data_IF_741284774808
#
_entry.id   IF_741284774808
#
_cell.length_a   1.000
_cell.length_b   1.000
_cell.length_c   1.000
_cell.angle_alpha   90.00
_cell.angle_beta   90.00
_cell.angle_gamma   90.00
#
_symmetry.space_group_name_H-M   'P 1'
#
loop_
_entity.id
_entity.type
_entity.pdbx_description
1 polymer ?
#
# COMPACT_ATOMS: atom_id res chain seq x y z
N UNK A 1 -13.35 37.46 51.00
CA UNK A 1 -13.53 38.94 51.08
C UNK A 1 -12.57 39.63 50.16
N UNK A 2 -13.28 40.20 49.74
CA UNK A 2 -12.59 41.59 48.73
C UNK A 2 -11.57 41.81 47.89
N UNK A 3 -12.13 41.57 46.39
CA UNK A 3 -12.04 42.41 45.49
C UNK A 3 -10.88 43.44 45.83
N UNK A 4 -10.35 44.05 44.17
CA UNK A 4 -10.36 44.78 43.45
C UNK A 4 -9.61 44.83 42.22
N UNK A 5 -9.71 45.28 40.74
CA UNK A 5 -9.75 45.47 39.71
C UNK A 5 -8.86 46.94 39.64
N UNK A 6 -7.40 46.76 39.14
CA UNK A 6 -7.54 48.27 38.32
C UNK A 6 -6.60 47.44 37.14
N UNK A 7 -6.99 48.21 36.05
CA UNK A 7 -6.67 48.41 34.58
C UNK A 7 -5.82 49.49 34.59
N UNK A 8 -4.59 50.09 33.41
CA UNK A 8 -4.44 50.99 33.09
C UNK A 8 -3.52 50.46 32.06
N UNK A 9 -3.67 50.91 30.76
CA UNK A 9 -2.95 50.93 29.58
C UNK A 9 -1.98 52.48 29.31
N UNK A 10 -0.90 52.36 28.71
CA UNK A 10 -0.40 53.10 27.97
C UNK A 10 1.42 52.78 28.09
N UNK A 11 1.68 52.50 26.48
CA UNK A 11 3.17 53.47 26.52
C UNK A 11 3.61 53.75 25.53
N UNK A 12 3.66 55.03 24.75
CA UNK A 12 3.95 55.73 23.55
C UNK A 12 5.03 55.29 23.16
N UNK A 13 5.31 54.99 21.33
CA UNK A 13 6.37 55.75 20.59
C UNK A 13 7.43 55.38 20.74
N UNK A 14 8.34 54.80 19.21
CA UNK A 14 9.37 55.56 18.87
C UNK A 14 9.84 54.47 17.72
N UNK A 15 9.78 55.04 16.42
CA UNK A 15 10.26 55.01 15.47
C UNK A 15 11.62 55.29 15.28
N UNK A 16 12.69 54.14 14.51
CA UNK A 16 13.74 54.30 13.98
C UNK A 16 14.02 53.42 12.92
N UNK A 17 14.66 53.59 11.53
CA UNK A 17 14.71 53.03 10.46
C UNK A 17 15.87 51.58 10.54
N UNK A 18 15.80 50.74 9.18
CA UNK A 18 16.39 49.84 8.90
C UNK A 18 17.59 50.27 8.49
N UNK A 19 18.81 50.08 9.12
CA UNK A 19 20.35 49.55 8.40
C UNK A 19 21.01 48.56 9.01
N UNK A 20 21.27 46.95 8.36
CA UNK A 20 22.19 46.70 8.17
C UNK A 20 23.21 46.66 9.35
N UNK A 21 23.29 45.56 10.40
CA UNK A 21 24.53 44.83 10.37
C UNK A 21 24.55 43.33 10.90
N UNK A 22 25.23 43.25 10.22
CA UNK A 22 25.71 41.36 9.93
C UNK A 22 26.54 41.15 11.24
N UNK A 23 25.82 39.99 11.82
CA UNK A 23 26.47 39.11 12.93
C UNK A 23 26.05 38.04 12.27
N UNK A 24 26.65 37.60 11.90
CA UNK A 24 27.39 35.93 11.41
C UNK A 24 27.25 35.36 12.57
N UNK A 25 26.44 34.18 12.72
CA UNK A 25 26.65 33.20 13.67
C UNK A 25 26.77 32.40 12.95
N UNK A 26 28.07 31.76 12.90
CA UNK A 26 28.99 30.76 11.68
C UNK A 26 28.70 29.34 12.88
N UNK A 27 27.15 28.87 13.06
CA UNK A 27 27.35 27.34 13.17
C UNK A 27 27.43 26.75 11.88
N UNK A 28 29.07 25.88 12.02
CA UNK A 28 29.52 25.06 11.66
C UNK A 28 28.37 23.96 11.51
N UNK A 29 27.46 23.76 9.98
CA UNK A 29 26.64 22.72 9.40
C UNK A 29 27.87 21.90 8.89
N UNK A 30 28.07 21.21 10.05
CA UNK A 30 28.58 19.42 9.15
C UNK A 30 27.28 18.86 8.88
N UNK A 31 27.75 19.04 7.78
CA UNK A 31 26.59 17.80 6.87
C UNK A 31 27.29 16.48 7.35
N UNK A 32 26.17 15.32 8.46
CA UNK A 32 26.55 14.59 8.43
C UNK A 32 25.79 13.47 7.61
N UNK A 33 26.26 13.46 6.21
CA UNK A 33 25.82 12.19 5.41
C UNK A 33 26.45 11.19 6.53
N UNK A 34 25.95 10.67 7.65
CA UNK A 34 26.17 9.26 7.98
C UNK A 34 24.99 8.41 7.43
N UNK A 35 25.83 7.01 7.31
CA UNK A 35 24.68 5.81 7.05
C UNK A 35 23.88 5.36 8.44
N UNK A 36 23.23 4.99 7.71
CA UNK A 36 21.93 4.28 9.41
C UNK A 36 22.94 2.97 10.20
N UNK A 37 23.77 3.36 11.06
CA UNK A 37 24.42 2.59 11.66
C UNK A 37 23.88 1.52 12.41
N UNK A 38 23.84 0.60 12.97
CA UNK A 38 23.45 -0.05 13.74
C UNK A 38 22.92 0.42 15.23
N UNK A 39 23.80 1.17 15.89
CA UNK A 39 23.72 2.17 17.18
C UNK A 39 22.60 2.89 16.83
N UNK A 40 22.08 3.19 15.79
CA UNK A 40 20.86 4.28 15.75
C UNK A 40 19.45 3.29 16.11
N UNK A 41 19.05 2.22 16.08
CA UNK A 41 18.11 1.32 16.49
C UNK A 41 18.34 1.40 17.58
N UNK A 42 19.83 0.63 18.35
CA UNK A 42 20.23 0.55 19.45
C UNK A 42 20.37 1.96 20.31
N UNK A 43 20.33 3.02 20.19
CA UNK A 43 20.09 4.39 20.34
C UNK A 43 18.87 5.13 20.80
N UNK A 44 18.22 4.53 19.66
CA UNK A 44 16.51 4.76 20.18
C UNK A 44 15.69 4.25 21.50
N UNK A 45 15.12 5.06 22.37
CA UNK A 45 14.21 4.64 23.08
C UNK A 45 13.20 3.94 23.18
N UNK A 46 13.06 3.32 24.61
CA UNK A 46 11.92 1.87 24.41
C UNK A 46 11.00 2.38 24.01
N UNK A 47 10.24 3.47 23.74
CA UNK A 47 9.22 3.98 23.38
C UNK A 47 9.12 4.13 22.03
N UNK A 48 10.94 5.01 21.80
CA UNK A 48 10.64 5.08 19.49
C UNK A 48 10.62 3.78 19.30
N UNK A 49 11.19 2.62 19.67
CA UNK A 49 10.99 1.25 19.36
C UNK A 49 9.85 0.90 19.67
N UNK A 50 8.99 1.10 20.82
CA UNK A 50 6.99 0.19 21.03
C UNK A 50 6.71 1.51 20.24
N UNK A 51 6.46 2.27 19.48
CA UNK A 51 5.86 3.02 18.49
C UNK A 51 6.14 2.66 16.77
N UNK A 52 7.31 1.51 16.94
CA UNK A 52 7.90 1.20 15.42
C UNK A 52 7.63 0.05 15.44
N UNK A 53 7.36 -0.71 16.63
CA UNK A 53 7.07 -2.48 16.45
C UNK A 53 5.49 -2.52 17.04
N UNK A 54 4.57 -3.22 15.88
CA UNK A 54 3.96 -3.77 15.92
C UNK A 54 4.69 -5.49 15.20
N UNK A 55 6.08 -6.13 16.09
CA UNK A 55 6.76 -7.23 15.63
C UNK A 55 5.37 -8.49 15.37
N UNK A 56 4.94 -8.74 13.88
CA UNK A 56 4.71 -9.80 13.49
C UNK A 56 5.76 -11.23 13.99
N UNK A 57 6.06 -11.61 15.12
CA UNK A 57 7.16 -12.42 15.36
C UNK A 57 7.31 -13.37 14.22
N UNK A 58 8.00 -13.89 14.36
CA UNK A 58 8.88 -14.50 12.66
C UNK A 58 8.23 -15.80 12.26
N UNK A 59 7.05 -16.26 12.88
CA UNK A 59 6.32 -17.22 12.52
C UNK A 59 4.88 -16.45 11.87
N UNK A 60 4.71 -15.34 11.84
CA UNK A 60 3.14 -14.83 11.14
C UNK A 60 3.86 -14.58 9.75
N UNK A 61 4.89 -14.30 9.47
CA UNK A 61 5.28 -13.64 8.46
C UNK A 61 5.67 -15.07 6.74
N UNK A 62 5.56 -16.02 7.41
CA UNK A 62 6.12 -16.97 6.24
C UNK A 62 4.78 -17.57 5.23
N UNK A 63 3.70 -17.08 5.37
CA UNK A 63 2.27 -17.15 4.10
C UNK A 63 1.94 -16.32 3.89
N UNK A 64 2.81 -14.86 3.26
CA UNK A 64 2.15 -13.53 2.98
C UNK A 64 1.37 -14.08 1.28
N UNK A 65 0.71 -13.14 0.85
CA UNK A 65 0.42 -13.48 -0.30
C UNK A 65 1.21 -14.01 -1.25
N UNK A 66 1.09 -14.51 -2.31
CA UNK A 66 2.04 -15.25 -2.96
C UNK A 66 1.80 -14.10 -4.69
N UNK A 67 1.76 -13.36 -4.64
CA UNK A 67 1.69 -12.59 -5.55
C UNK A 67 2.63 -12.19 -6.29
N UNK A 68 3.23 -13.02 -7.36
CA UNK A 68 4.03 -12.18 -7.89
C UNK A 68 3.28 -11.29 -8.99
N UNK A 69 4.31 -10.25 -9.77
CA UNK A 69 3.98 -9.12 -10.07
C UNK A 69 3.14 -9.38 -11.62
N UNK A 70 1.82 -8.33 -11.24
CA UNK A 70 0.63 -9.24 -12.37
C UNK A 70 1.18 -8.94 -13.69
N UNK A 71 0.47 -9.70 -14.47
CA UNK A 71 0.48 -9.32 -15.93
C UNK A 71 -1.03 -8.24 -16.38
N UNK A 72 -1.17 -7.44 -14.93
CA UNK A 72 -2.27 -6.54 -15.42
C UNK A 72 -1.79 -5.52 -15.91
N UNK A 73 -2.10 -4.54 -16.93
CA UNK A 73 -1.87 -3.40 -16.86
C UNK A 73 -2.18 -2.39 -15.95
N UNK A 74 -2.05 -1.32 -15.51
CA UNK A 74 -2.02 -0.60 -14.60
C UNK A 74 -2.97 -0.02 -15.44
N UNK A 75 -4.29 1.04 -15.10
CA UNK A 75 -5.56 1.43 -14.93
C UNK A 75 -5.53 2.88 -14.54
N UNK A 76 -5.51 4.47 -14.85
CA UNK A 76 -5.57 5.53 -14.13
C UNK A 76 -6.54 5.47 -13.38
N UNK A 77 -7.93 5.15 -13.64
CA UNK A 77 -9.11 4.85 -13.27
C UNK A 77 -10.33 4.45 -12.82
N UNK A 78 -9.40 3.20 -12.06
CA UNK A 78 -10.00 2.08 -12.18
C UNK A 78 -11.24 2.19 -11.36
N UNK A 79 -12.47 1.13 -12.34
CA UNK A 79 -13.87 1.33 -11.49
C UNK A 79 -13.52 -0.22 -10.63
N UNK A 80 -13.89 0.01 -9.01
CA UNK A 80 -14.02 -1.06 -8.19
C UNK A 80 -15.29 -1.81 -8.32
N UNK A 81 -15.26 -2.84 -8.60
CA UNK A 81 -16.46 -4.12 -7.89
C UNK A 81 -16.40 -4.26 -6.76
N UNK A 82 -17.20 -4.04 -5.80
CA UNK A 82 -16.65 -4.55 -3.83
C UNK A 82 -17.58 -5.20 -3.12
N UNK A 83 -17.73 -6.59 -3.29
CA UNK A 83 -18.84 -7.71 -2.87
C UNK A 83 -18.47 -7.67 -1.39
N UNK A 84 -19.49 -7.03 -0.32
CA UNK A 84 -19.62 -7.46 1.06
C UNK A 84 -20.53 -8.87 1.14
N UNK A 85 -19.75 -9.75 2.11
CA UNK A 85 -19.81 -11.03 1.86
C UNK A 85 -20.10 -11.58 3.64
N UNK A 86 -21.30 -12.20 3.87
CA UNK A 86 -20.96 -12.85 5.46
C UNK A 86 -21.90 -14.08 5.41
N UNK A 87 -22.16 -14.83 6.76
CA UNK A 87 -22.09 -15.89 6.81
C UNK A 87 -23.20 -16.18 7.92
N UNK A 88 -24.05 -17.81 7.66
CA UNK A 88 -24.91 -18.20 9.00
C UNK A 88 -24.21 -18.29 10.25
N UNK A 89 -23.12 -19.09 10.54
CA UNK A 89 -22.18 -18.72 11.92
C UNK A 89 -21.21 -17.39 12.07
N UNK A 90 -20.97 -16.55 10.97
CA UNK A 90 -20.17 -15.37 10.89
C UNK A 90 -20.83 -14.18 10.21
N UNK A 91 -22.14 -13.71 11.00
CA UNK A 91 -22.76 -12.59 10.39
C UNK A 91 -21.88 -11.52 10.17
N UNK A 92 -22.22 -10.16 9.35
CA UNK A 92 -21.65 -8.71 9.59
C UNK A 92 -21.78 -8.33 10.93
N UNK A 93 -20.63 -7.16 11.41
CA UNK A 93 -20.85 -6.61 12.59
C UNK A 93 -21.84 -5.45 12.27
N UNK A 94 -22.46 -4.99 13.20
CA UNK A 94 -23.42 -3.64 13.22
C UNK A 94 -22.36 -2.40 13.01
N UNK A 95 -22.69 -1.93 12.27
CA UNK A 95 -21.70 -0.29 11.47
C UNK A 95 -21.18 -0.43 10.14
N UNK A 96 -20.91 -2.02 9.87
CA UNK A 96 -20.24 -1.77 8.69
C UNK A 96 -20.91 -2.27 7.80
N UNK A 97 -21.94 -1.28 6.87
CA UNK A 97 -22.92 -1.70 6.02
C UNK A 97 -22.19 -1.06 4.53
N UNK A 98 -22.77 -1.07 3.87
CA UNK A 98 -22.43 -0.28 2.40
C UNK A 98 -21.87 1.07 2.59
N UNK A 99 -22.99 2.18 3.13
CA UNK A 99 -21.87 3.31 3.25
C UNK A 99 -21.00 3.25 4.30
N UNK A 100 -20.68 2.58 4.84
CA UNK A 100 -19.14 2.30 5.85
C UNK A 100 -18.43 2.10 4.99
N UNK A 101 -18.44 1.36 4.22
CA UNK A 101 -17.29 0.98 2.91
C UNK A 101 -17.31 2.08 1.69
N UNK A 102 -18.46 2.35 1.58
CA UNK A 102 -18.46 3.49 0.38
C UNK A 102 -17.23 4.48 1.07
N UNK A 103 -17.58 4.71 2.02
CA UNK A 103 -17.23 6.50 2.86
C UNK A 103 -15.33 5.73 2.85
N UNK A 104 -15.15 4.90 3.16
CA UNK A 104 -13.70 4.04 3.66
C UNK A 104 -12.58 3.67 2.38
N UNK A 105 -13.57 3.60 1.43
CA UNK A 105 -12.76 3.04 -0.01
C UNK A 105 -12.95 3.99 -0.97
N UNK A 106 -14.02 4.83 -1.09
CA UNK A 106 -13.72 6.08 -2.32
C UNK A 106 -14.38 7.63 -1.91
N UNK A 107 -14.99 7.87 -0.79
CA UNK A 107 -14.59 9.24 0.00
C UNK A 107 -13.35 9.69 -0.36
N UNK A 108 -13.52 11.04 -0.72
CA UNK A 108 -13.01 12.15 -0.61
C UNK A 108 -12.65 13.19 0.32
N UNK A 109 -11.35 13.22 0.49
CA UNK A 109 -10.98 13.93 1.95
C UNK A 109 -11.99 13.50 3.09
N UNK A 110 -12.12 12.26 2.94
CA UNK A 110 -12.56 11.47 4.47
C UNK A 110 -11.66 11.87 5.62
N UNK A 111 -12.76 12.16 6.38
CA UNK A 111 -12.06 12.75 7.74
C UNK A 111 -11.45 11.05 8.66
N UNK A 112 -10.48 11.53 9.73
CA UNK A 112 -9.80 10.73 10.05
C UNK A 112 -9.50 9.92 8.95
N UNK A 113 -7.66 9.83 9.06
CA UNK A 113 -6.99 8.88 7.86
C UNK A 113 -7.36 8.54 6.42
N UNK A 114 -8.40 9.50 5.94
CA UNK A 114 -8.10 8.95 4.55
C UNK A 114 -9.20 7.74 4.06
N UNK A 115 -9.44 7.86 2.94
CA UNK A 115 -9.75 6.27 2.27
C UNK A 115 -8.86 5.95 1.33
N UNK A 116 -9.03 4.60 1.01
CA UNK A 116 -8.02 4.28 0.08
C UNK A 116 -7.86 4.86 -1.18
N UNK A 117 -9.29 5.57 -2.07
CA UNK A 117 -9.15 6.53 -2.70
C UNK A 117 -7.55 7.73 -2.72
N UNK A 118 -7.78 8.28 -1.54
CA UNK A 118 -7.44 9.54 -0.86
C UNK A 118 -5.49 9.10 -0.85
N UNK A 119 -5.87 7.85 -0.17
CA UNK A 119 -4.11 7.40 -0.42
C UNK A 119 -3.60 6.94 -1.48
N UNK A 120 -4.24 6.77 -2.48
CA UNK A 120 -4.05 6.84 -4.13
C UNK A 120 -3.59 7.94 -4.54
N UNK A 121 -4.90 9.41 -4.78
CA UNK A 121 -4.48 10.04 -4.93
C UNK A 121 -3.00 10.81 -4.33
N UNK A 122 -2.80 10.73 -3.39
CA UNK A 122 -1.79 11.30 -2.69
C UNK A 122 -0.34 10.51 -3.01
N UNK A 123 -0.33 9.01 -2.96
CA UNK A 123 0.65 8.43 -3.37
C UNK A 123 1.26 8.26 -4.84
N UNK A 124 0.08 8.59 -5.35
CA UNK A 124 0.45 8.77 -6.99
C UNK A 124 0.74 9.85 -7.59
N UNK A 125 0.54 11.26 -7.11
CA UNK A 125 0.54 12.58 -7.32
C UNK A 125 -1.03 12.69 -8.31
N UNK A 126 -1.73 12.33 -7.99
CA UNK A 126 -3.45 11.77 -8.42
C UNK A 126 -3.41 11.30 -10.09
N UNK A 127 -2.29 10.58 -9.91
CA UNK A 127 -2.46 9.47 -11.69
C UNK A 127 -3.33 8.86 -11.44
N UNK A 128 -3.52 7.91 -10.37
CA UNK A 128 -4.53 6.98 -9.98
C UNK A 128 -5.79 7.46 -9.57
N UNK A 129 -6.63 7.34 -9.62
CA UNK A 129 -7.95 7.77 -9.12
C UNK A 129 -9.07 6.21 -8.92
N UNK A 130 -9.32 5.83 -7.71
CA UNK A 130 -9.77 4.41 -7.42
C UNK A 130 -10.70 5.04 -6.83
N UNK A 131 -12.20 4.62 -8.17
CA UNK A 131 -13.49 4.76 -7.61
C UNK A 131 -14.22 3.46 -7.96
N UNK A 132 -15.96 3.45 -7.58
CA UNK A 132 -16.08 1.87 -7.52
C UNK A 132 -17.74 1.89 -6.93
N UNK A 133 -18.13 1.02 -6.38
CA UNK A 133 -19.77 0.70 -5.81
C UNK A 133 -19.56 -0.33 -4.86
N UNK A 134 -20.46 -0.46 -4.23
CA UNK A 134 -20.51 -1.53 -2.61
C UNK A 134 -21.71 -2.17 -2.59
N UNK A 135 -21.59 -3.97 -2.88
CA UNK A 135 -22.92 -4.54 -3.12
C UNK A 135 -23.30 -5.45 -1.79
N UNK A 136 -24.07 -5.72 -1.22
CA UNK A 136 -24.10 -6.73 -0.53
C UNK A 136 -24.82 -6.13 1.02
N UNK A 137 -25.22 -6.68 1.91
CA UNK A 137 -24.11 -7.90 2.16
C UNK A 137 -24.78 -9.11 1.73
N UNK A 138 -23.99 -9.86 0.93
CA UNK A 138 -24.70 -11.40 0.32
C UNK A 138 -24.49 -12.34 1.73
N UNK A 139 -25.32 -13.27 2.05
CA UNK A 139 -25.19 -14.32 2.61
C UNK A 139 -24.82 -15.52 1.83
N UNK A 140 -23.48 -16.06 2.11
CA UNK A 140 -23.06 -17.36 1.54
C UNK A 140 -23.60 -18.22 1.60
N UNK A 141 -23.46 -19.31 0.59
CA UNK A 141 -24.44 -20.68 0.94
C UNK A 141 -23.79 -21.98 2.00
N UNK A 142 -22.54 -21.40 1.85
CA UNK A 142 -21.21 -22.52 2.95
C UNK A 142 -21.25 -21.39 4.01
N UNK A 143 -20.54 -22.23 5.59
CA UNK A 143 -20.01 -21.48 6.65
C UNK A 143 -18.69 -20.65 6.51
N UNK A 144 -18.74 -19.75 7.00
CA UNK A 144 -17.22 -19.03 7.17
C UNK A 144 -16.21 -19.91 7.03
N UNK A 145 -15.98 -20.90 8.33
CA UNK A 145 -15.12 -22.28 8.52
C UNK A 145 -15.10 -23.12 7.20
N UNK A 146 -15.80 -23.42 6.89
CA UNK A 146 -15.78 -23.96 5.33
C UNK A 146 -15.25 -23.30 4.24
N UNK A 147 -14.74 -22.38 4.34
CA UNK A 147 -14.24 -21.38 3.07
C UNK A 147 -12.56 -21.23 3.78
N UNK A 148 -12.48 -20.85 5.25
CA UNK A 148 -11.24 -20.95 5.41
C UNK A 148 -10.43 -21.85 5.47
N UNK A 149 -11.33 -23.36 5.90
CA UNK A 149 -10.86 -24.38 5.76
C UNK A 149 -9.87 -25.11 6.73
N UNK A 150 -9.03 -23.91 7.60
CA UNK A 150 -8.19 -24.41 8.86
C UNK A 150 -6.96 -24.19 7.97
N UNK A 151 -7.01 -23.09 6.61
CA UNK A 151 -5.53 -22.96 5.61
C UNK A 151 -6.01 -21.79 5.22
N UNK A 152 -6.30 -20.79 6.07
CA UNK A 152 -6.70 -19.14 5.90
C UNK A 152 -7.72 -18.99 5.01
N UNK A 153 -8.03 -19.70 4.10
CA UNK A 153 -8.50 -19.51 2.59
C UNK A 153 -7.80 -20.22 1.45
N UNK A 154 -7.01 -20.77 1.62
CA UNK A 154 -6.09 -20.99 0.72
C UNK A 154 -6.09 -22.67 0.47
N UNK A 155 -6.71 -23.09 1.61
CA UNK A 155 -6.91 -24.83 1.14
C UNK A 155 -8.14 -25.27 1.04
N UNK A 156 -8.38 -26.39 0.96
CA UNK A 156 -9.80 -26.77 0.23
C UNK A 156 -10.11 -27.35 -1.27
N UNK A 157 -10.95 -28.31 -0.91
CA UNK A 157 -11.39 -28.37 -2.82
C UNK A 157 -12.04 -27.24 -3.22
N UNK A 158 -12.45 -27.15 -4.09
CA UNK A 158 -13.15 -25.96 -4.96
C UNK A 158 -14.66 -26.49 -4.47
N UNK A 159 -16.12 -26.04 -3.80
CA UNK A 159 -15.89 -24.63 -3.34
C UNK A 159 -15.32 -23.87 -2.12
N UNK A 160 -14.77 -25.33 -1.29
CA UNK A 160 -14.23 -24.79 0.44
C UNK A 160 -13.05 -24.26 0.18
N UNK A 161 -12.90 -22.63 -0.26
CA UNK A 161 -11.44 -21.86 -0.30
C UNK A 161 -12.16 -20.40 -0.64
N UNK A 162 -11.13 -19.79 -0.42
CA UNK A 162 -11.11 -18.47 -0.72
C UNK A 162 -11.83 -17.68 -2.25
N UNK A 163 -11.24 -18.94 -3.54
CA UNK A 163 -12.08 -18.98 -4.87
C UNK A 163 -13.44 -19.03 -4.94
N UNK A 164 -13.39 -20.18 -4.44
CA UNK A 164 -15.04 -20.61 -3.85
C UNK A 164 -15.92 -19.59 -3.40
N UNK A 165 -15.24 -18.89 -2.16
CA UNK A 165 -16.17 -17.71 -1.78
C UNK A 165 -16.46 -16.89 -2.94
N UNK A 166 -15.31 -16.34 -3.42
CA UNK A 166 -15.26 -15.07 -4.73
C UNK A 166 -16.35 -15.68 -5.71
N UNK A 167 -16.36 -17.21 -6.01
CA UNK A 167 -17.38 -17.45 -6.80
C UNK A 167 -18.88 -17.16 -6.82
N UNK A 168 -19.14 -17.62 -4.71
CA UNK A 168 -20.67 -18.15 -4.80
C UNK A 168 -20.76 -16.17 -4.55
N UNK A 169 -19.56 -15.23 -4.20
CA UNK A 169 -19.98 -13.88 -4.04
C UNK A 169 -20.88 -13.21 -5.45
N UNK A 170 -19.64 -13.22 -6.55
CA UNK A 170 -20.06 -13.33 -7.96
C UNK A 170 -21.27 -13.83 -8.36
N UNK A 171 -21.91 -14.78 -8.11
CA UNK A 171 -23.20 -15.39 -8.27
C UNK A 171 -24.33 -14.39 -7.26
N UNK A 172 -24.20 -14.57 -6.48
CA UNK A 172 -24.83 -13.76 -5.52
C UNK A 172 -25.55 -12.26 -5.99
N UNK A 173 -23.91 -11.53 -6.59
CA UNK A 173 -24.42 -10.22 -6.91
C UNK A 173 -24.99 -10.39 -8.41
N UNK A 174 -24.66 -11.54 -9.32
CA UNK A 174 -25.36 -11.60 -10.39
C UNK A 174 -26.91 -11.86 -10.04
N UNK A 175 -27.35 -12.75 -9.34
CA UNK A 175 -28.67 -13.23 -8.99
C UNK A 175 -29.40 -11.65 -8.30
N UNK A 176 -28.76 -10.80 -7.48
CA UNK A 176 -29.08 -9.51 -7.02
C UNK A 176 -29.48 -8.66 -8.11
N UNK A 177 -29.11 -9.08 -9.39
CA UNK A 177 -29.03 -7.92 -10.62
C UNK A 177 -27.90 -6.68 -10.53
N UNK A 178 -26.73 -7.34 -10.36
CA UNK A 178 -25.60 -6.45 -9.89
C UNK A 178 -25.25 -6.55 -12.13
N UNK A 179 -25.14 -5.12 -12.50
CA UNK A 179 -24.73 -5.63 -13.69
C UNK A 179 -22.66 -5.46 -13.56
N UNK A 180 -22.19 -6.34 -14.06
CA UNK A 180 -20.42 -6.55 -13.99
C UNK A 180 -19.89 -5.42 -14.98
N UNK A 181 -20.62 -5.57 -16.21
CA UNK A 181 -20.22 -5.04 -17.53
C UNK A 181 -20.00 -3.51 -17.23
N UNK A 182 -20.48 -2.82 -15.81
CA UNK A 182 -20.18 -1.76 -15.22
C UNK A 182 -18.58 -1.66 -14.53
N UNK A 183 -17.79 -2.25 -14.56
CA UNK A 183 -16.39 -2.48 -13.50
C UNK A 183 -15.05 -3.05 -15.15
N UNK A 184 -15.83 -2.61 -16.25
CA UNK A 184 -14.45 -2.75 -17.46
C UNK A 184 -14.63 -1.76 -17.92
N UNK A 185 -14.03 -0.52 -17.48
CA UNK A 185 -13.92 1.02 -17.81
C UNK A 185 -12.84 1.55 -18.27
N UNK A 186 -11.55 0.34 -18.78
CA UNK A 186 -10.00 1.16 -18.50
C UNK A 186 -9.44 1.71 -20.20
N UNK A 187 -10.49 1.52 -21.11
CA UNK A 187 -10.66 2.44 -22.30
C UNK A 187 -10.25 3.88 -22.16
N UNK A 188 -9.88 4.11 -23.41
CA UNK A 188 -9.04 5.62 -23.12
C UNK A 188 -10.87 6.85 -22.96
N UNK A 189 -12.05 6.11 -23.29
CA UNK A 189 -12.91 7.20 -22.87
C UNK A 189 -13.43 7.29 -21.56
N UNK A 190 -12.72 6.13 -20.97
CA UNK A 190 -13.13 5.85 -19.85
C UNK A 190 -14.68 5.66 -19.00
N UNK A 191 -15.12 5.51 -19.94
CA UNK A 191 -17.09 5.19 -20.64
C UNK A 191 -17.07 3.43 -20.15
N UNK A 192 -17.58 2.57 -19.07
CA UNK A 192 -17.76 1.08 -19.00
C UNK A 192 -18.47 0.72 -20.33
N UNK A 193 -18.27 -0.43 -20.65
CA UNK A 193 -18.71 -1.01 -21.52
C UNK A 193 -18.68 -0.04 -22.66
N UNK A 194 -17.64 0.28 -23.01
CA UNK A 194 -17.83 1.22 -24.11
C UNK A 194 -16.52 0.11 -25.25
N UNK A 195 -16.81 0.35 -26.10
CA UNK A 195 -16.24 -0.19 -28.02
C UNK A 195 -14.56 -0.47 -27.53
N UNK A 196 -14.40 0.21 -26.70
CA UNK A 196 -12.74 0.29 -26.25
C UNK A 196 -12.05 -0.32 -24.98
N UNK A 197 -12.88 -0.87 -24.49
CA UNK A 197 -12.29 -1.33 -23.00
C UNK A 197 -12.03 -2.83 -23.49
N UNK A 198 -11.07 -3.45 -22.35
CA UNK A 198 -10.46 -4.55 -22.88
C UNK A 198 -10.91 -6.23 -22.53
N UNK A 199 -12.17 -5.61 -22.19
CA UNK A 199 -13.00 -6.99 -21.44
C UNK A 199 -12.81 -7.22 -20.33
N UNK A 200 -12.13 -7.19 -19.37
CA UNK A 200 -11.40 -7.92 -18.06
C UNK A 200 -12.21 -6.76 -16.76
N UNK A 201 -12.65 -7.06 -16.01
CA UNK A 201 -12.72 -6.04 -14.39
C UNK A 201 -11.56 -5.23 -14.50
N UNK A 202 -11.80 -4.14 -14.34
CA UNK A 202 -10.77 -3.26 -13.57
C UNK A 202 -10.20 -3.20 -12.36
N UNK A 203 -10.87 -3.78 -11.63
CA UNK A 203 -10.91 -4.44 -10.15
C UNK A 203 -11.97 -5.17 -9.64
N UNK A 204 -11.53 -6.16 -9.12
CA UNK A 204 -12.46 -6.82 -8.08
C UNK A 204 -11.69 -6.73 -6.45
N UNK A 205 -13.01 -6.51 -5.43
CA UNK A 205 -12.83 -6.86 -4.13
C UNK A 205 -13.51 -7.24 -3.20
N UNK A 206 -13.39 -8.76 -2.44
CA UNK A 206 -14.16 -9.26 -1.67
C UNK A 206 -13.96 -8.46 -0.25
N UNK A 207 -14.96 -8.27 0.73
CA UNK A 207 -15.16 -8.11 2.36
C UNK A 207 -15.94 -9.21 2.40
N UNK A 208 -15.02 -10.08 3.47
CA UNK A 208 -15.76 -11.13 4.15
C UNK A 208 -16.24 -10.60 5.66
N UNK A 209 -17.38 -11.03 6.19
CA UNK A 209 -17.48 -10.26 7.87
C UNK A 209 -16.02 -11.04 8.54
N UNK A 210 -16.15 -9.92 9.59
CA UNK A 210 -14.86 -10.71 10.94
C UNK A 210 -13.63 -9.67 11.01
N UNK A 211 -12.49 -10.70 11.32
CA UNK A 211 -10.76 -10.03 10.94
C UNK A 211 -10.58 -11.53 9.98
N UNK A 212 -9.33 -10.81 10.13
CA UNK A 212 -8.64 -11.65 8.96
C UNK A 212 -7.42 -12.15 10.02
N UNK A 213 -6.54 -13.40 9.42
CA UNK A 213 -5.61 -13.82 10.10
C UNK A 213 -4.68 -13.17 10.56
N UNK A 214 -3.88 -12.14 9.40
CA UNK A 214 -3.35 -11.31 9.98
C UNK A 214 -3.69 -10.32 11.38
N UNK A 215 -4.70 -10.44 11.90
CA UNK A 215 -4.61 -9.92 13.15
C UNK A 215 -5.02 -10.84 14.04
N UNK A 216 -5.75 -11.99 14.38
CA UNK A 216 -6.33 -13.09 15.03
C UNK A 216 -5.03 -14.38 15.41
N UNK A 217 -4.49 -14.22 14.10
CA UNK A 217 -3.63 -15.31 13.98
C UNK A 217 -4.07 -17.01 13.91
N UNK A 218 -5.45 -16.71 13.95
CA UNK A 218 -6.14 -17.87 13.61
C UNK A 218 -6.15 -18.78 12.05
N UNK A 219 -6.13 -19.81 12.60
CA UNK A 219 -5.68 -20.71 10.49
C UNK A 219 -7.11 -20.69 10.12
N UNK A 220 -8.45 -20.64 11.07
CA UNK A 220 -10.10 -20.88 11.06
C UNK A 220 -10.01 -19.28 10.26
N UNK A 221 -9.59 -18.34 10.33
CA UNK A 221 -9.82 -16.99 9.78
C UNK A 221 -9.09 -17.14 8.82
N UNK A 222 -10.00 -16.24 7.26
CA UNK A 222 -9.54 -16.06 6.31
C UNK A 222 -8.29 -15.04 6.34
N UNK A 223 -7.11 -15.20 5.30
CA UNK A 223 -6.17 -13.83 5.80
C UNK A 223 -6.50 -13.12 4.37
N UNK A 224 -6.53 -11.84 4.10
CA UNK A 224 -6.30 -11.29 3.50
C UNK A 224 -5.19 -11.78 2.08
N UNK A 225 -5.31 -11.48 1.23
CA UNK A 225 -5.05 -11.55 -0.21
C UNK A 225 -5.22 -11.25 -1.42
N UNK A 226 -4.37 -11.06 -2.53
CA UNK A 226 -4.70 -11.09 -3.75
C UNK A 226 -4.69 -12.38 -4.36
N UNK A 227 -5.70 -13.17 -5.08
CA UNK A 227 -5.30 -14.17 -6.16
C UNK A 227 -6.17 -14.44 -6.99
N UNK A 228 -5.81 -15.18 -8.13
CA UNK A 228 -6.06 -15.72 -9.19
C UNK A 228 -7.89 -16.15 -8.69
N UNK A 229 -8.89 -16.20 -9.91
CA UNK A 229 -10.18 -17.05 -9.98
C UNK A 229 -9.87 -17.78 -10.35
N UNK A 230 -11.09 -19.31 -10.26
CA UNK A 230 -10.86 -20.41 -10.91
C UNK A 230 -11.12 -20.48 -12.19
N UNK A 231 -10.12 -21.19 -12.84
CA UNK A 231 -10.72 -21.28 -14.77
C UNK A 231 -10.72 -20.19 -15.70
N UNK A 232 -11.02 -19.89 -16.64
CA UNK A 232 -10.95 -18.54 -17.11
C UNK A 232 -13.00 -17.91 -17.09
N UNK A 233 -12.84 -17.52 -15.72
CA UNK A 233 -14.31 -16.96 -14.73
C UNK A 233 -14.43 -16.00 -16.21
N UNK A 234 -15.78 -15.58 -16.75
CA UNK A 234 -16.59 -14.84 -17.24
C UNK A 234 -17.75 -14.82 -17.11
N UNK A 235 -18.17 -13.44 -16.79
CA UNK A 235 -19.23 -12.86 -16.73
C UNK A 235 -20.01 -11.97 -17.67
N UNK A 236 -21.22 -12.42 -18.21
CA UNK A 236 -21.59 -11.49 -19.00
C UNK A 236 -20.42 -10.91 -20.55
N UNK A 237 -19.81 -11.72 -20.81
CA UNK A 237 -18.76 -11.63 -21.72
C UNK A 237 -17.26 -10.58 -20.84
N UNK A 238 -17.39 -10.47 -20.13
CA UNK A 238 -16.13 -9.84 -18.77
C UNK A 238 -14.93 -11.03 -17.99
N UNK A 239 -14.03 -10.67 -18.70
CA UNK A 239 -13.52 -11.91 -17.64
C UNK A 239 -13.01 -11.24 -16.22
N UNK A 240 -13.06 -12.16 -15.39
CA UNK A 240 -12.59 -11.61 -13.80
C UNK A 240 -11.63 -13.16 -13.63
N UNK A 241 -10.60 -12.40 -14.02
CA UNK A 241 -8.57 -13.09 -13.76
C UNK A 241 -8.30 -13.06 -12.43
N UNK A 242 -8.79 -12.38 -11.36
CA UNK A 242 -8.48 -12.02 -10.26
C UNK A 242 -9.25 -11.29 -9.19
N UNK A 243 -9.03 -11.47 -7.97
CA UNK A 243 -9.42 -10.74 -6.96
C UNK A 243 -8.76 -10.23 -5.60
N UNK A 244 -8.63 -9.52 -4.88
CA UNK A 244 -8.30 -8.97 -3.85
C UNK A 244 -9.01 -9.53 -2.78
N UNK A 245 -8.75 -9.91 -1.43
CA UNK A 245 -10.13 -10.26 -0.55
C UNK A 245 -9.18 -9.75 1.23
N UNK A 246 -10.17 -8.87 1.73
CA UNK A 246 -10.02 -8.50 2.72
C UNK A 246 -10.89 -8.72 3.64
N UNK A 247 -10.99 -8.76 5.33
CA UNK A 247 -11.79 -8.57 6.12
C UNK A 247 -12.29 -7.33 6.75
N UNK A 248 -13.58 -7.96 6.85
CA UNK A 248 -14.55 -6.52 7.68
C UNK A 248 -14.03 -5.58 8.69
N UNK A 249 -13.20 -6.12 9.16
CA UNK A 249 -13.15 -5.36 10.58
C UNK A 249 -11.41 -5.12 10.84
N UNK A 250 -10.92 -4.45 9.32
CA UNK A 250 -9.46 -4.16 9.41
C UNK A 250 -9.56 -3.02 8.97
N UNK A 251 -8.13 -2.13 8.96
CA UNK A 251 -7.08 -1.17 9.17
C UNK A 251 -7.32 -0.72 7.34
N UNK A 252 -6.96 0.56 6.57
CA UNK A 252 -7.32 0.61 5.29
C UNK A 252 -5.98 0.14 4.85
N UNK A 253 -5.07 0.52 5.09
CA UNK A 253 -3.86 -0.41 5.20
C UNK A 253 -3.27 -1.80 4.32
N UNK A 254 -4.29 -2.84 5.32
CA UNK A 254 -4.50 -3.77 4.18
C UNK A 254 -5.04 -3.55 3.10
N UNK A 255 -6.00 -2.85 2.71
CA UNK A 255 -7.20 -2.61 1.83
C UNK A 255 -6.06 -1.83 0.20
N UNK A 256 -5.58 -1.11 1.01
CA UNK A 256 -3.98 -0.35 -0.02
C UNK A 256 -3.34 -1.00 -0.11
N UNK A 257 -2.74 -2.45 0.76
CA UNK A 257 -1.95 -3.20 0.14
C UNK A 257 -2.27 -4.28 -1.10
N UNK A 258 -3.39 -4.32 -1.10
CA UNK A 258 -4.31 -5.43 -1.70
C UNK A 258 -4.38 -5.10 -2.65
N UNK A 259 -4.64 -4.16 -3.02
CA UNK A 259 -5.33 -3.00 -3.90
C UNK A 259 -4.17 -2.99 -4.73
N UNK A 260 -2.78 -2.56 -4.42
CA UNK A 260 -1.50 -2.75 -4.35
C UNK A 260 -1.58 -3.96 -5.63
N UNK A 261 -1.93 -5.14 -5.25
CA UNK A 261 -1.89 -5.61 -6.48
C UNK A 261 -2.92 -6.18 -7.43
N UNK A 262 -3.90 -5.48 -7.58
CA UNK A 262 -4.81 -5.29 -8.59
C UNK A 262 -4.49 -4.14 -9.43
N UNK A 263 -3.50 -3.71 -9.48
CA UNK A 263 -2.78 -2.44 -10.12
C UNK A 263 -1.29 -2.86 -10.17
N UNK A 264 -0.46 -4.07 -10.35
CA UNK A 264 0.52 -4.49 -10.64
C UNK A 264 1.73 -5.02 -10.07
N UNK A 265 1.50 -4.78 -8.54
CA UNK A 265 2.65 -4.39 -7.62
C UNK A 265 2.78 -5.97 -7.01
N UNK A 266 4.12 -6.44 -6.77
CA UNK A 266 4.15 -7.64 -6.73
C UNK A 266 4.42 -7.39 -4.76
N UNK A 267 3.93 -8.79 -4.14
CA UNK A 267 4.45 -8.52 -2.75
C UNK A 267 6.07 -8.19 -2.50
N UNK A 268 6.68 -7.10 -1.53
CA UNK A 268 8.09 -7.09 -1.49
C UNK A 268 8.45 -7.24 0.21
N UNK A 269 7.65 -7.74 0.72
CA UNK A 269 7.97 -8.62 1.89
C UNK A 269 9.24 -9.67 1.61
N UNK A 270 10.06 -10.11 2.86
CA UNK A 270 10.69 -11.71 2.25
C UNK A 270 9.52 -12.37 2.17
N UNK A 271 9.21 -13.16 1.47
CA UNK A 271 8.69 -14.40 1.45
C UNK A 271 9.55 -15.55 2.09
N UNK A 272 10.25 -15.74 2.07
CA UNK A 272 11.14 -17.03 2.63
C UNK A 272 11.09 -16.44 4.12
N UNK A 273 10.89 -15.86 5.03
CA UNK A 273 10.92 -15.89 6.67
C UNK A 273 11.69 -15.77 7.12
N UNK A 274 13.02 -15.11 6.06
CA UNK A 274 14.01 -14.56 6.74
C UNK A 274 15.17 -13.72 6.82
N UNK A 275 14.45 -12.48 6.45
CA UNK A 275 14.34 -11.03 6.49
C UNK A 275 12.97 -10.57 6.55
N UNK A 276 13.17 -9.29 6.55
CA UNK A 276 12.16 -8.20 6.16
C UNK A 276 11.56 -7.50 5.27
N UNK A 277 12.32 -7.98 3.88
CA UNK A 277 12.42 -7.55 2.52
C UNK A 277 12.80 -6.31 2.45
N UNK A 278 11.68 -4.90 2.01
CA UNK A 278 12.58 -3.67 2.03
C UNK A 278 11.55 -2.93 3.25
N UNK A 279 10.52 -4.27 4.02
CA UNK A 279 10.37 -3.31 5.68
C UNK A 279 9.31 -2.18 5.16
N UNK A 280 9.63 -1.46 6.37
CA UNK A 280 8.82 0.04 6.49
C UNK A 280 9.04 0.89 4.96
N UNK A 281 9.99 0.88 4.18
CA UNK A 281 10.50 1.08 3.01
C UNK A 281 8.99 1.27 1.92
N UNK A 282 8.45 0.59 2.12
CA UNK A 282 7.50 -0.08 0.88
C UNK A 282 6.28 0.11 1.53
N UNK A 283 4.74 0.06 1.01
CA UNK A 283 3.50 0.10 1.00
C UNK A 283 3.15 -1.69 0.52
N UNK A 284 4.26 -2.04 -0.20
CA UNK A 284 4.28 -3.53 -1.09
C UNK A 284 5.08 -4.21 0.61
N UNK A 285 5.35 -3.81 1.35
CA UNK A 285 6.02 -3.85 2.39
C UNK A 285 5.67 -3.72 4.19
N UNK A 286 6.09 -2.94 4.87
CA UNK A 286 5.89 -3.41 6.12
C UNK A 286 5.04 -2.25 6.77
N UNK A 287 5.12 -1.18 5.51
CA UNK A 287 4.80 0.28 5.70
C UNK A 287 3.20 0.61 5.75
N UNK A 288 2.57 -0.43 5.58
CA UNK A 288 1.04 -1.46 5.89
C UNK A 288 0.49 -0.67 7.13
N UNK A 289 1.48 -0.57 8.06
CA UNK A 289 1.21 -0.92 9.38
C UNK A 289 2.26 0.39 9.95
N UNK A 290 1.78 1.26 9.34
CA UNK A 290 1.97 3.07 9.51
C UNK A 290 0.79 3.60 10.56
N UNK A 291 0.78 3.86 12.10
CA UNK A 291 -0.11 4.24 12.57
C UNK A 291 -0.98 2.68 12.74
N UNK A 292 -0.26 2.20 12.97
CA UNK A 292 -1.61 0.64 13.48
C UNK A 292 -2.20 0.54 12.20
N UNK A 293 -1.87 0.41 10.63
CA UNK A 293 -2.47 0.04 9.47
C UNK A 293 -3.61 1.33 9.40
N UNK A 294 -3.23 2.54 10.11
CA UNK A 294 -4.18 3.57 9.96
C UNK A 294 -4.04 4.47 8.47
N UNK A 295 -2.74 4.79 8.56
CA UNK A 295 -2.13 5.74 7.95
C UNK A 295 -0.97 4.73 7.08
N UNK A 296 -1.44 4.48 6.19
CA UNK A 296 -0.43 3.12 5.43
C UNK A 296 0.54 4.34 4.78
N UNK A 297 2.45 3.80 4.63
CA UNK A 297 3.39 4.65 3.93
C UNK A 297 3.29 4.21 2.23
N UNK A 298 4.61 5.37 1.74
CA UNK A 298 4.09 5.63 0.29
C UNK A 298 4.61 4.34 -0.21
N UNK A 299 4.28 3.85 -1.66
CA UNK A 299 5.25 3.12 -2.40
C UNK A 299 6.33 3.05 -2.71
N UNK A 300 7.41 2.25 -2.70
CA UNK A 300 8.70 2.35 -3.40
C UNK A 300 8.58 2.47 -5.05
N UNK A 301 9.93 2.85 -4.98
CA UNK A 301 10.15 3.31 -7.02
C UNK A 301 10.26 1.76 -8.14
N UNK A 302 9.84 0.89 -7.21
CA UNK A 302 9.67 -0.33 -8.34
C UNK A 302 8.37 -0.39 -8.18
N UNK A 303 7.45 -0.25 -7.56
CA UNK A 303 5.87 -0.40 -7.24
C UNK A 303 5.46 0.59 -7.84
N UNK A 304 6.18 2.01 -7.66
CA UNK A 304 5.57 2.93 -8.68
C UNK A 304 5.46 3.02 -9.94
N UNK A 305 6.89 2.51 -10.57
CA UNK A 305 7.00 2.08 -11.75
C UNK A 305 6.11 1.12 -12.65
N UNK A 306 5.87 -0.24 -11.60
CA UNK A 306 4.90 -0.98 -12.10
C UNK A 306 3.58 -0.79 -12.28
N UNK A 307 3.04 -0.08 -11.18
CA UNK A 307 1.38 0.94 -11.50
C UNK A 307 1.71 1.51 -12.40
N UNK A 308 2.97 2.02 -12.76
CA UNK A 308 2.96 3.36 -14.29
C UNK A 308 2.83 4.73 -13.79
N UNK A 309 3.18 4.99 -12.28
CA UNK A 309 2.79 6.26 -11.20
C UNK A 309 4.58 6.94 -12.10
N UNK A 310 5.53 6.30 -12.00
CA UNK A 310 6.65 6.31 -12.14
C UNK A 310 7.52 6.47 -13.15
N UNK A 311 7.97 7.15 -14.26
CA UNK A 311 9.26 6.45 -14.99
C UNK A 311 10.73 7.29 -14.91
N UNK A 312 11.75 6.48 -14.37
CA UNK A 312 12.77 6.51 -13.58
C UNK A 312 13.55 7.06 -14.90
N UNK A 313 14.41 8.13 -14.46
CA UNK A 313 15.30 8.87 -15.61
C UNK A 313 16.74 8.39 -15.50
N UNK A 314 17.13 7.96 -16.81
CA UNK A 314 18.42 7.19 -16.61
C UNK A 314 19.43 8.01 -17.03
N UNK A 315 20.18 8.24 -16.21
CA UNK A 315 21.41 9.69 -16.45
C UNK A 315 22.28 9.33 -17.71
N UNK A 316 22.64 10.65 -18.60
CA UNK A 316 22.90 10.45 -19.48
C UNK A 316 24.72 10.37 -19.46
N UNK A 317 25.01 10.25 -18.68
CA UNK A 317 26.68 10.41 -18.08
C UNK A 317 26.75 11.04 -16.55
N UNK A 318 27.96 11.03 -16.68
CA UNK A 318 28.60 11.02 -14.77
C UNK A 318 28.40 12.79 -14.43
N UNK A 319 27.27 12.90 -13.55
CA UNK A 319 26.97 14.15 -12.85
C UNK A 319 27.63 14.48 -11.43
N UNK A 320 28.67 15.38 -11.54
CA UNK A 320 29.34 15.66 -10.42
C UNK A 320 28.60 16.50 -9.57
N UNK A 321 27.26 16.73 -9.47
CA UNK A 321 26.26 17.35 -8.81
C UNK A 321 24.81 17.22 -9.63
N UNK A 322 23.84 16.38 -8.48
CA UNK A 322 22.66 15.95 -9.02
C UNK A 322 21.44 17.25 -7.81
N UNK A 323 20.12 17.24 -8.28
CA UNK A 323 19.42 17.56 -7.41
C UNK A 323 18.32 17.06 -7.42
N UNK A 324 18.16 15.89 -6.49
CA UNK A 324 16.81 15.28 -6.32
C UNK A 324 15.70 15.83 -5.71
N UNK A 325 14.74 16.04 -6.33
CA UNK A 325 13.35 16.38 -5.16
C UNK A 325 13.02 14.93 -4.59
N UNK A 326 11.79 15.60 -3.50
CA UNK A 326 12.05 14.27 -2.45
C UNK A 326 10.37 13.97 -2.89
N UNK A 327 10.43 12.46 -3.38
CA UNK A 327 9.56 11.78 -3.73
C UNK A 327 8.23 11.58 -3.37
N UNK A 328 8.50 11.94 -1.75
CA UNK A 328 7.27 12.21 -1.02
C UNK A 328 6.07 13.56 -2.33
N UNK A 329 6.27 14.06 -3.13
CA UNK A 329 5.56 14.96 -4.03
C UNK A 329 5.84 15.05 -5.40
N UNK A 330 6.60 14.18 -5.99
CA UNK A 330 6.74 14.04 -6.96
C UNK A 330 7.03 12.60 -7.67
N UNK A 331 7.14 12.31 -8.95
CA UNK A 331 7.13 11.24 -9.52
C UNK A 331 8.88 10.94 -10.42
N UNK A 332 9.84 11.67 -9.51
CA UNK A 332 11.29 11.79 -9.91
C UNK A 332 12.10 10.31 -9.18
N UNK A 333 12.30 9.64 -10.11
CA UNK A 333 13.63 8.33 -9.68
C UNK A 333 14.96 8.43 -10.35
N UNK A 334 15.59 8.19 -10.30
CA UNK A 334 17.05 7.44 -11.32
C UNK A 334 16.42 5.91 -11.69
N UNK A 335 17.20 5.44 -12.71
CA UNK A 335 17.78 4.17 -12.93
C UNK A 335 18.70 4.29 -13.63
N UNK A 336 20.18 3.50 -12.33
CA UNK A 336 21.34 3.51 -12.99
C UNK A 336 21.36 1.90 -13.46
N UNK A 337 22.07 1.51 -14.44
CA UNK A 337 22.23 -0.10 -15.17
C UNK A 337 22.95 -0.90 -14.42
N UNK A 338 23.33 -2.08 -14.14
CA UNK A 338 24.50 -2.37 -14.20
C UNK A 338 25.65 -2.41 -14.81
N UNK A 339 26.32 -2.15 -15.01
CA UNK A 339 27.78 -1.66 -15.56
C UNK A 339 27.36 -1.21 -16.96
N UNK A 340 26.34 -0.33 -16.63
CA UNK A 340 25.98 0.73 -17.88
C UNK A 340 25.17 0.39 -18.86
N UNK A 341 24.91 -1.04 -19.14
CA UNK A 341 24.14 -1.82 -19.99
C UNK A 341 22.39 -2.06 -19.65
N UNK A 342 21.57 -1.47 -20.54
CA UNK A 342 19.74 -2.26 -20.39
C UNK A 342 19.59 -3.64 -20.11
N UNK A 343 19.33 -3.68 -19.12
CA UNK A 343 19.17 -5.24 -18.91
C UNK A 343 17.63 -5.25 -17.58
N UNK A 344 17.80 -6.38 -17.19
CA UNK A 344 17.05 -6.89 -15.84
C UNK A 344 17.33 -6.70 -14.57
N UNK A 345 18.70 -5.83 -14.32
CA UNK A 345 19.22 -5.79 -13.20
C UNK A 345 20.11 -4.08 -12.78
N UNK A 346 19.59 -3.42 -12.22
CA UNK A 346 19.82 -2.12 -12.16
C UNK A 346 19.18 -1.64 -10.89
N UNK A 347 19.92 -0.44 -10.08
CA UNK A 347 19.18 0.28 -9.43
C UNK A 347 18.36 1.53 -9.25
N UNK A 348 16.97 1.80 -8.51
CA UNK A 348 16.83 2.85 -8.42
C UNK A 348 17.50 3.45 -7.38
N UNK A 349 16.86 4.78 -7.79
CA UNK A 349 17.60 6.20 -6.22
C UNK A 349 16.43 6.92 -6.31
N UNK A 350 16.11 7.29 -5.16
CA UNK A 350 14.92 8.50 -4.84
C UNK A 350 15.34 8.94 -3.85
N UNK A 351 15.06 10.23 -3.47
CA UNK A 351 15.14 10.41 -2.45
C UNK A 351 14.33 10.91 -1.45
N UNK A 352 13.90 10.75 -0.31
CA UNK A 352 13.25 10.58 0.57
C UNK A 352 12.76 11.43 1.88
N UNK A 353 11.54 11.92 2.16
CA UNK A 353 11.64 12.51 3.72
C UNK A 353 10.51 11.97 4.58
N UNK A 354 10.45 12.45 5.60
CA UNK A 354 9.74 12.29 6.69
C UNK A 354 8.24 13.13 6.69
N UNK A 355 7.95 13.26 5.72
CA UNK A 355 6.11 13.96 5.83
C UNK A 355 5.64 13.37 4.76
N UNK A 356 4.54 13.84 4.89
CA UNK A 356 3.15 13.40 4.08
C UNK A 356 2.54 11.83 4.55
N UNK A 357 2.49 10.99 3.18
CA UNK A 357 2.39 9.83 3.90
C UNK A 357 3.25 8.93 4.31
N UNK A 358 4.50 9.49 4.44
CA UNK A 358 6.06 8.95 4.87
C UNK A 358 6.26 9.61 6.62
N UNK A 359 5.55 10.27 7.39
CA UNK A 359 5.30 10.99 8.25
C UNK A 359 6.35 9.93 9.66
N UNK A 360 5.50 8.93 9.13
CA UNK A 360 6.21 7.87 9.94
C UNK A 360 7.39 6.94 10.14
N UNK A 361 8.50 7.52 8.39
CA UNK A 361 9.86 7.22 8.64
C UNK A 361 10.62 7.56 9.77
N UNK A 362 11.74 6.73 10.06
CA UNK A 362 12.81 7.23 10.87
C UNK A 362 13.89 8.32 10.44
N UNK A 363 13.55 8.73 9.03
CA UNK A 363 14.44 10.09 8.71
C UNK A 363 14.86 10.68 7.26
N UNK A 364 14.83 11.25 6.99
CA UNK A 364 15.07 12.03 5.58
C UNK A 364 16.45 11.57 5.03
N UNK A 365 16.27 11.01 3.86
CA UNK A 365 17.42 10.14 3.18
C UNK A 365 16.91 10.08 1.47
N UNK A 366 18.69 9.79 1.29
CA UNK A 366 18.55 9.13 -0.14
C UNK A 366 18.64 7.48 0.00
N UNK A 367 17.56 6.79 -0.77
CA UNK A 367 17.51 5.49 -0.49
C UNK A 367 17.86 4.78 -2.02
N UNK A 368 18.19 3.58 -2.15
CA UNK A 368 18.90 2.91 -2.88
C UNK A 368 18.49 2.15 -3.14
N UNK A 369 17.91 0.96 -4.05
CA UNK A 369 17.10 -0.04 -4.64
C UNK A 369 17.76 -0.83 -5.68
N UNK A 370 18.53 -1.60 -5.05
CA UNK A 370 18.62 -2.72 -6.14
C UNK A 370 17.77 -3.49 -6.56
N UNK A 371 17.85 -3.77 -8.09
CA UNK A 371 16.15 -4.65 -8.63
C UNK A 371 16.45 -5.70 -9.34
N UNK A 372 16.52 -7.09 -9.76
CA UNK A 372 16.57 -7.88 -10.41
C UNK A 372 15.74 -8.85 -10.72
N UNK A 373 15.34 -8.38 -12.01
CA UNK A 373 13.90 -9.10 -12.90
C UNK A 373 13.93 -9.81 -13.10
N UNK A 374 14.88 -11.20 -13.17
CA UNK A 374 15.17 -12.50 -13.04
C UNK A 374 14.53 -13.22 -12.31
N UNK A 375 14.64 -12.84 -10.88
CA UNK A 375 14.30 -13.47 -9.39
C UNK A 375 12.06 -13.07 -9.83
N UNK A 376 11.76 -13.83 -9.75
CA UNK A 376 10.03 -13.64 -10.41
C UNK A 376 9.46 -13.25 -8.69
N UNK A 377 9.72 -13.01 -7.81
CA UNK A 377 9.01 -12.88 -6.19
C UNK A 377 10.12 -12.43 -5.60
N UNK A 378 9.49 -11.99 -4.22
CA UNK A 378 10.66 -11.84 -2.93
C UNK A 378 11.02 -12.88 -1.88
N UNK A 379 11.24 -14.17 -2.67
CA UNK A 379 11.42 -15.46 -1.66
C UNK A 379 12.75 -16.19 -1.94
N UNK A 380 13.57 -15.46 -1.95
CA UNK A 380 15.45 -16.14 -2.11
C UNK A 380 16.04 -14.64 -1.59
N UNK A 381 16.43 -14.56 -0.27
CA UNK A 381 17.35 -13.87 0.52
C UNK A 381 18.89 -13.98 -0.47
N UNK A 382 19.43 -14.92 -0.95
CA UNK A 382 20.42 -14.61 -2.45
C UNK A 382 19.75 -13.49 -3.31
N UNK A 383 19.04 -13.72 -3.64
CA UNK A 383 18.19 -12.99 -5.00
C UNK A 383 17.42 -12.62 -4.72
N UNK A 384 16.82 -11.18 -4.32
CA UNK A 384 15.57 -10.53 -4.17
C UNK A 384 15.24 -9.94 -5.35
N UNK A 385 14.00 -9.62 -5.75
CA UNK A 385 13.47 -8.80 -6.84
C UNK A 385 13.47 -7.16 -6.72
N UNK A 386 13.73 -6.88 -5.23
CA UNK A 386 13.78 -5.49 -4.91
C UNK A 386 14.48 -5.45 -3.28
N UNK A 387 15.54 -4.99 -3.30
CA UNK A 387 16.37 -4.84 -1.70
C UNK A 387 16.90 -3.42 -1.88
N UNK A 388 16.97 -3.14 -0.41
CA UNK A 388 17.01 -1.29 -0.07
C UNK A 388 18.55 -2.03 0.13
N UNK A 389 19.95 -1.13 -0.45
CA UNK A 389 21.22 -1.22 -0.50
C UNK A 389 21.51 -0.43 1.25
N UNK A 390 21.70 -1.40 1.80
CA UNK A 390 21.77 -0.68 3.36
C UNK A 390 23.28 0.12 3.57
N UNK A 391 23.12 1.45 3.49
CA UNK A 391 24.28 1.95 3.73
C UNK A 391 25.45 1.28 4.65
N UNK A 392 25.06 0.56 5.64
CA UNK A 392 25.72 -0.14 6.55
C UNK A 392 25.87 -0.92 6.53
N UNK A 393 26.24 -1.90 5.57
CA UNK A 393 26.70 -3.22 5.17
C UNK A 393 26.11 -3.87 5.93
N UNK A 394 25.21 -4.08 6.94
CA UNK A 394 24.66 -5.40 7.93
C UNK A 394 23.65 -5.95 6.79
N UNK A 395 22.48 -5.78 6.00
CA UNK A 395 21.71 -6.57 5.22
C UNK A 395 20.55 -7.04 6.31
N UNK A 396 20.42 -6.35 7.13
CA UNK A 396 19.31 -6.53 8.87
C UNK A 396 18.32 -6.95 7.81
N UNK A 397 18.04 -6.09 6.82
CA UNK A 397 16.61 -6.34 6.16
C UNK A 397 16.42 -7.85 5.17
N UNK A 398 17.49 -8.34 4.86
CA UNK A 398 17.73 -9.62 4.02
C UNK A 398 17.67 -10.63 4.90
#
# INVERSE_FOLDING_TARGET
>A
MRQFLLTTALVFLGLLPLASVLLGVSVPIAAFAAPFHPDAWEAMSEEERIRLSPEPSNSALAVLSQATASHRRWTPHPRTLVLLVDFEDKPSSPGYDIPHFESLLFELDRELYGSLRDYYREATYNKIDVTGKVYGWFRMPLHYVDYADGQQGFGGDFPRSAKGLTHHALEAAVEAGVDITQFDSDGPDGIPNSGDDDGVIDALMIVHAGFGTERTRSLDDIRSHYWTTVGDLQIDGIRIPDYAMVPELENVGIMVHEYGHLLGAPDLYDLSGRGNGLGWFSVMAWAIWYNNGREPGGPDPYTSMMCGVLKPEVPGGDEPRLTMPAINHNDYALRLWTEGAVGKEYFLVEYRKTMGIDRYLFGDGLLIYHVDERAMRQDNPARYLVRLVQADGHRSLE
#
